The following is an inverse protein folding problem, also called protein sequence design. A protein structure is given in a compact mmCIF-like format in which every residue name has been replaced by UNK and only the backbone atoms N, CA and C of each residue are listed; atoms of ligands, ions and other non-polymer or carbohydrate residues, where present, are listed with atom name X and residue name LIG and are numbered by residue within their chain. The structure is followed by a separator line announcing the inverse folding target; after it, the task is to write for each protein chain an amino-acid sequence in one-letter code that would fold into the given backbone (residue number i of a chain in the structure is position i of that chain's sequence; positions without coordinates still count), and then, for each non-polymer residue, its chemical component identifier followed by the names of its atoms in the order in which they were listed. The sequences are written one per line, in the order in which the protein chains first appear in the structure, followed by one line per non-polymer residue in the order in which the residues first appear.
data_IF_637296740320
#
_entry.id   IF_637296740320
#
_cell.length_a   1.000
_cell.length_b   1.000
_cell.length_c   1.000
_cell.angle_alpha   90.00
_cell.angle_beta   90.00
_cell.angle_gamma   90.00
#
_symmetry.space_group_name_H-M   'P 1'
#
loop_
_entity.id
_entity.type
_entity.pdbx_description
1 polymer ?
#
# COMPACT_ATOMS: atom_id res chain seq x y z
N UNK A 1 -19.36 13.98 -80.87
CA UNK A 1 -18.42 14.29 -80.16
C UNK A 1 -19.55 13.63 -78.70
N UNK A 2 -19.97 12.99 -78.07
CA UNK A 2 -20.72 12.49 -77.08
C UNK A 2 -20.08 12.90 -75.76
N UNK A 3 -20.85 13.94 -75.36
CA UNK A 3 -20.20 14.54 -73.79
C UNK A 3 -20.89 13.58 -72.72
N UNK A 4 -20.28 13.07 -72.14
CA UNK A 4 -20.61 12.67 -70.37
C UNK A 4 -21.14 13.42 -69.45
N UNK A 5 -22.19 13.58 -69.13
CA UNK A 5 -22.88 14.63 -68.11
C UNK A 5 -22.89 13.85 -66.88
N UNK A 6 -21.66 13.97 -65.92
CA UNK A 6 -21.54 13.55 -64.57
C UNK A 6 -22.28 14.19 -63.40
N UNK A 7 -23.27 14.46 -63.12
CA UNK A 7 -24.55 14.29 -62.22
C UNK A 7 -23.98 14.09 -60.69
N UNK A 8 -23.41 14.96 -59.97
CA UNK A 8 -23.24 14.49 -58.54
C UNK A 8 -24.56 15.10 -57.46
N UNK A 9 -25.29 13.85 -57.44
CA UNK A 9 -25.99 14.26 -56.29
C UNK A 9 -26.29 14.15 -54.47
N UNK A 10 -26.37 15.99 -53.87
CA UNK A 10 -25.95 15.88 -52.99
C UNK A 10 -26.65 14.45 -52.11
N UNK A 11 -26.62 14.18 -50.86
CA UNK A 11 -27.45 13.67 -50.07
C UNK A 11 -27.93 14.36 -49.42
N UNK A 12 -29.32 13.85 -48.38
CA UNK A 12 -30.43 15.20 -47.93
C UNK A 12 -29.48 15.38 -46.44
N UNK A 13 -29.91 16.44 -46.46
CA UNK A 13 -29.03 17.25 -44.89
C UNK A 13 -29.19 16.18 -43.76
N UNK A 14 -30.40 15.35 -43.45
CA UNK A 14 -30.47 14.11 -42.82
C UNK A 14 -30.10 13.61 -42.75
N UNK A 15 -29.21 13.02 -43.61
CA UNK A 15 -28.14 11.77 -43.92
C UNK A 15 -27.03 12.40 -43.16
N UNK A 16 -26.58 13.49 -42.99
CA UNK A 16 -25.48 14.07 -42.47
C UNK A 16 -25.82 14.44 -41.21
N UNK A 17 -26.91 14.84 -40.27
CA UNK A 17 -27.23 15.04 -38.90
C UNK A 17 -27.21 13.11 -38.76
N UNK A 18 -27.64 11.96 -39.27
CA UNK A 18 -27.77 10.74 -39.12
C UNK A 18 -26.18 10.54 -38.56
N UNK A 19 -25.27 10.83 -39.95
CA UNK A 19 -24.00 10.42 -39.77
C UNK A 19 -23.19 11.20 -38.70
N UNK A 20 -23.50 11.88 -38.61
CA UNK A 20 -22.98 12.92 -37.46
C UNK A 20 -23.86 12.01 -35.91
N UNK A 21 -24.83 11.61 -35.71
CA UNK A 21 -25.23 11.27 -34.35
C UNK A 21 -24.76 9.60 -34.25
N UNK A 22 -24.75 8.92 -35.34
CA UNK A 22 -23.92 7.47 -35.20
C UNK A 22 -22.58 7.95 -34.97
N UNK A 23 -21.58 8.68 -35.55
CA UNK A 23 -20.01 8.74 -35.34
C UNK A 23 -20.14 9.08 -33.88
N UNK A 24 -20.77 10.56 -33.34
CA UNK A 24 -20.82 10.76 -31.82
C UNK A 24 -21.03 9.41 -31.04
N UNK A 25 -22.00 8.77 -31.10
CA UNK A 25 -22.24 7.45 -30.45
C UNK A 25 -21.45 6.62 -30.15
N UNK A 26 -20.70 6.04 -31.67
CA UNK A 26 -20.09 4.99 -31.50
C UNK A 26 -18.18 5.67 -30.88
N UNK A 27 -18.13 6.65 -30.95
CA UNK A 27 -17.05 7.69 -30.65
C UNK A 27 -17.17 7.79 -28.63
N UNK A 28 -18.69 7.66 -28.36
CA UNK A 28 -18.78 7.51 -26.76
C UNK A 28 -18.35 6.28 -26.66
N UNK A 29 -19.44 5.18 -27.16
CA UNK A 29 -19.20 4.05 -26.58
C UNK A 29 -17.45 3.35 -26.91
N UNK A 30 -16.68 3.89 -27.87
CA UNK A 30 -15.45 3.59 -27.87
C UNK A 30 -14.69 4.06 -26.59
N UNK A 31 -15.20 5.12 -26.24
CA UNK A 31 -14.62 6.05 -24.74
C UNK A 31 -14.89 5.27 -23.85
N UNK A 32 -16.10 5.33 -23.46
CA UNK A 32 -16.69 4.45 -22.26
C UNK A 32 -16.09 2.82 -22.32
N UNK A 33 -15.92 2.07 -23.31
CA UNK A 33 -15.01 0.74 -23.01
C UNK A 33 -13.60 0.97 -22.87
N UNK A 34 -13.30 2.13 -23.76
CA UNK A 34 -11.44 1.65 -23.40
C UNK A 34 -11.20 2.55 -22.27
N UNK A 35 -11.61 3.18 -21.28
CA UNK A 35 -11.47 3.79 -19.92
C UNK A 35 -11.92 2.45 -19.26
N UNK A 36 -12.84 1.80 -19.48
CA UNK A 36 -13.11 1.29 -18.74
C UNK A 36 -11.99 -0.61 -18.86
N UNK A 37 -11.21 -0.94 -19.95
CA UNK A 37 -9.89 -1.62 -20.12
C UNK A 37 -8.94 -0.99 -19.40
N UNK A 38 -8.75 0.19 -19.73
CA UNK A 38 -7.54 0.64 -18.81
C UNK A 38 -7.67 0.80 -17.31
N UNK A 39 -8.84 1.07 -16.96
CA UNK A 39 -8.62 0.87 -15.52
C UNK A 39 -8.72 -0.27 -14.71
N UNK A 40 -9.17 -1.66 -15.37
CA UNK A 40 -8.85 -2.83 -15.35
C UNK A 40 -7.33 -3.25 -15.54
N UNK A 41 -6.78 -3.03 -16.51
CA UNK A 41 -5.40 -2.81 -16.85
C UNK A 41 -4.32 -2.55 -15.71
N UNK A 42 -5.00 -1.27 -15.76
CA UNK A 42 -4.03 -0.37 -14.19
C UNK A 42 -4.48 -1.31 -12.77
N UNK A 43 -5.37 -1.75 -12.41
CA UNK A 43 -5.84 -2.40 -11.00
C UNK A 43 -5.08 -3.47 -11.26
N UNK A 44 -5.30 -4.39 -12.32
CA UNK A 44 -4.17 -5.65 -12.55
C UNK A 44 -2.78 -5.35 -12.54
N UNK A 45 -2.15 -4.19 -12.68
CA UNK A 45 -0.96 -3.92 -12.52
C UNK A 45 -0.82 -3.58 -11.24
N UNK A 46 -1.62 -2.83 -10.95
CA UNK A 46 -1.24 -2.73 -9.45
C UNK A 46 -0.99 -3.68 -8.20
N UNK A 47 -1.94 -4.49 -8.51
CA UNK A 47 -2.28 -5.76 -8.04
C UNK A 47 -0.77 -6.59 -7.96
N UNK A 48 -0.30 -6.73 -9.15
CA UNK A 48 0.45 -7.59 -9.44
C UNK A 48 1.79 -6.82 -9.11
N UNK A 49 2.31 -5.81 -9.16
CA UNK A 49 3.41 -5.32 -8.53
C UNK A 49 3.59 -4.87 -6.83
N UNK A 50 2.34 -4.99 -6.19
CA UNK A 50 2.12 -5.07 -5.14
C UNK A 50 2.31 -6.04 -4.22
N UNK A 51 2.07 -7.57 -4.80
CA UNK A 51 2.41 -9.04 -4.88
C UNK A 51 3.93 -8.75 -5.05
N UNK A 52 4.60 -8.50 -6.32
CA UNK A 52 5.80 -8.26 -6.07
C UNK A 52 6.90 -7.64 -5.23
N UNK A 53 6.10 -7.01 -4.86
CA UNK A 53 6.62 -6.19 -3.38
C UNK A 53 6.22 -6.85 -1.83
N UNK A 54 6.13 -7.96 -2.22
CA UNK A 54 5.59 -9.06 -1.07
C UNK A 54 4.39 -8.25 -0.20
N UNK A 55 3.70 -7.43 -0.69
CA UNK A 55 2.62 -6.81 0.24
C UNK A 55 1.40 -7.70 0.19
N UNK A 56 1.51 -8.66 -0.50
CA UNK A 56 0.73 -10.07 -0.45
C UNK A 56 -0.87 -9.78 -0.31
N UNK A 57 -1.61 -9.85 0.49
CA UNK A 57 -3.27 -9.58 0.58
C UNK A 57 -3.66 -7.89 0.67
N UNK A 58 -2.78 -6.85 0.51
CA UNK A 58 -3.24 -5.33 0.30
C UNK A 58 -3.57 -5.54 -1.02
N UNK A 59 -2.98 -5.74 -1.87
CA UNK A 59 -3.04 -5.93 -3.34
C UNK A 59 -5.05 -6.58 -3.66
N UNK A 60 -5.32 -7.32 -2.95
CA UNK A 60 -6.79 -7.58 -3.12
C UNK A 60 -7.81 -6.38 -2.82
N UNK A 61 -7.27 -5.18 -1.77
CA UNK A 61 -7.98 -4.28 -1.60
C UNK A 61 -8.19 -2.82 -2.75
N UNK A 62 -7.83 -3.27 -3.89
CA UNK A 62 -7.68 -2.30 -4.47
C UNK A 62 -8.59 -2.79 -5.97
N UNK A 63 -9.83 -1.80 -5.90
CA UNK A 63 -10.50 -2.05 -7.15
C UNK A 63 -10.26 -1.00 -8.26
N UNK A 64 -10.78 -1.56 -9.11
CA UNK A 64 -10.98 -0.15 -10.35
C UNK A 64 -12.93 -0.43 -10.45
N UNK A 65 -13.27 1.09 -11.19
CA UNK A 65 -14.40 1.52 -11.95
C UNK A 65 -14.79 1.86 -13.33
N UNK A 66 -15.33 2.23 -13.62
CA UNK A 66 -15.50 3.21 -14.94
C UNK A 66 -17.06 3.83 -14.51
N UNK A 67 -17.06 5.08 -15.87
CA UNK A 67 -18.13 5.24 -16.44
C UNK A 67 -19.63 4.21 -17.17
N UNK A 68 -18.58 3.38 -17.76
CA UNK A 68 -19.33 2.11 -18.43
C UNK A 68 -20.41 0.93 -17.29
N UNK A 69 -19.67 0.89 -16.03
CA UNK A 69 -20.02 0.09 -15.48
C UNK A 69 -21.36 0.85 -13.98
N UNK A 70 -20.60 2.09 -14.11
CA UNK A 70 -21.65 2.87 -13.15
C UNK A 70 -22.97 3.98 -13.89
N UNK A 71 -23.16 3.89 -15.05
CA UNK A 71 -23.47 4.68 -15.33
C UNK A 71 -24.04 3.85 -17.15
N UNK A 72 -23.52 3.35 -18.09
CA UNK A 72 -23.56 3.09 -18.77
C UNK A 72 -23.76 3.88 -20.05
N UNK A 73 -22.89 5.04 -19.32
CA UNK A 73 -22.89 6.00 -20.47
C UNK A 73 -21.84 7.74 -20.33
N UNK A 74 -21.41 7.86 -21.04
CA UNK A 74 -20.91 9.21 -20.71
C UNK A 74 -21.19 10.24 -20.02
N UNK A 75 -20.51 10.82 -19.44
CA UNK A 75 -21.49 12.27 -18.95
C UNK A 75 -20.77 13.42 -19.33
N UNK A 76 -22.37 14.21 -19.47
CA UNK A 76 -22.49 15.91 -20.27
C UNK A 76 -21.13 16.41 -19.69
N UNK A 77 -20.67 17.39 -20.17
CA UNK A 77 -19.85 18.21 -20.26
C UNK A 77 -20.38 19.88 -20.72
N UNK A 78 -20.52 20.48 -20.42
CA UNK A 78 -20.96 21.25 -21.13
C UNK A 78 -21.52 21.32 -22.65
N UNK A 79 -20.90 21.70 -23.81
CA UNK A 79 -20.75 21.33 -25.03
C UNK A 79 -20.03 20.09 -25.62
N UNK A 80 -19.02 19.11 -24.39
CA UNK A 80 -18.60 18.13 -24.76
C UNK A 80 -19.44 16.67 -23.98
N UNK A 81 -18.12 16.11 -23.75
CA UNK A 81 -18.40 14.86 -23.40
C UNK A 81 -17.15 14.13 -22.64
N UNK A 82 -17.48 13.59 -21.60
CA UNK A 82 -16.34 12.81 -20.81
C UNK A 82 -16.51 11.21 -20.39
N UNK A 83 -15.68 10.51 -20.56
CA UNK A 83 -15.19 9.02 -19.85
C UNK A 83 -14.49 8.78 -19.39
N UNK A 84 -14.63 8.28 -17.97
CA UNK A 84 -13.41 7.92 -16.86
C UNK A 84 -14.12 6.67 -16.53
N UNK A 85 -12.50 6.33 -16.03
CA UNK A 85 -12.05 4.99 -15.22
C UNK A 85 -11.36 5.47 -14.01
N UNK A 86 -11.35 4.47 -13.29
CA UNK A 86 -10.50 4.82 -11.82
C UNK A 86 -10.15 3.67 -10.83
N UNK A 87 -9.00 3.98 -10.59
CA UNK A 87 -8.81 2.89 -9.52
C UNK A 87 -8.45 3.42 -7.84
N UNK A 88 -9.39 2.13 -7.22
CA UNK A 88 -9.90 3.09 -5.66
C UNK A 88 -9.18 1.91 -4.78
N UNK A 89 -9.11 2.31 -3.37
CA UNK A 89 -9.52 1.11 -2.31
C UNK A 89 -10.57 0.64 -1.75
N UNK A 90 -11.17 -0.42 -2.22
CA UNK A 90 -12.19 -0.84 -1.67
C UNK A 90 -12.61 -1.20 -0.64
N UNK A 91 -11.54 -1.05 0.67
CA UNK A 91 -11.36 -1.24 1.93
C UNK A 91 -11.81 0.06 2.88
N UNK A 92 -13.01 0.02 3.83
CA UNK A 92 -13.18 1.18 4.45
C UNK A 92 -12.53 1.07 6.07
N UNK A 93 -11.38 -0.42 6.15
CA UNK A 93 -10.65 0.07 7.39
C UNK A 93 -9.33 0.83 7.24
N UNK A 94 -9.07 1.97 7.65
CA UNK A 94 -8.24 2.65 8.27
C UNK A 94 -6.79 2.18 8.09
N UNK A 95 -6.19 1.39 8.76
CA UNK A 95 -5.73 0.58 8.50
C UNK A 95 -4.84 -0.01 7.08
N UNK A 96 -5.87 -0.96 6.88
CA UNK A 96 -5.92 -1.22 5.35
C UNK A 96 -4.84 0.13 4.59
N UNK A 97 -6.28 1.37 4.38
CA UNK A 97 -5.34 2.68 3.63
C UNK A 97 -4.67 2.96 3.85
N UNK A 98 -4.58 3.59 5.01
CA UNK A 98 -3.04 3.84 5.67
C UNK A 98 -1.81 3.00 5.45
N UNK A 99 -2.25 1.67 5.22
CA UNK A 99 -0.56 0.46 4.83
C UNK A 99 -0.69 0.80 3.32
N UNK A 100 -1.78 0.78 2.80
CA UNK A 100 -1.94 0.93 1.32
C UNK A 100 -0.93 2.38 0.87
N UNK A 101 -1.20 3.63 1.34
CA UNK A 101 -0.81 4.82 1.37
C UNK A 101 0.89 4.75 1.75
N UNK A 102 1.08 4.10 2.60
CA UNK A 102 2.51 3.83 3.06
C UNK A 102 3.64 3.16 2.07
N UNK A 103 2.69 2.41 1.30
CA UNK A 103 3.65 1.61 0.27
C UNK A 103 3.63 1.78 -1.06
N UNK A 104 2.65 3.02 -1.01
CA UNK A 104 2.69 3.68 -2.93
C UNK A 104 3.15 5.25 -2.91
N UNK A 105 2.92 6.26 -1.51
CA UNK A 105 3.38 7.34 -1.45
C UNK A 105 4.81 7.45 -0.59
N UNK A 106 4.99 6.21 0.37
CA UNK A 106 6.11 6.31 1.31
C UNK A 106 5.22 6.79 2.44
N UNK A 107 6.14 6.42 3.47
CA UNK A 107 5.95 7.32 4.73
C UNK A 107 6.62 7.55 5.60
N UNK A 108 6.92 8.45 6.39
CA UNK A 108 7.64 8.98 7.86
C UNK A 108 6.64 8.11 8.96
N UNK A 109 7.54 7.74 9.27
CA UNK A 109 6.99 7.01 10.51
C UNK A 109 7.63 7.11 12.21
N UNK A 110 6.81 8.19 12.95
CA UNK A 110 6.96 8.42 14.37
C UNK A 110 6.20 8.31 15.52
N UNK A 111 6.99 8.37 16.22
CA UNK A 111 5.94 7.85 17.71
C UNK A 111 4.90 8.73 17.75
N UNK A 112 3.86 7.75 17.95
CA UNK A 112 2.74 8.58 18.55
C UNK A 112 2.40 8.99 20.14
N UNK A 113 2.79 8.96 20.78
CA UNK A 113 3.07 9.18 22.07
C UNK A 113 4.58 8.91 22.20
N UNK A 114 5.04 10.43 23.09
CA UNK A 114 6.73 9.88 23.47
C UNK A 114 7.44 10.56 22.74
N UNK A 115 8.85 10.75 22.97
CA UNK A 115 9.71 11.05 21.85
C UNK A 115 10.71 10.36 20.96
N UNK A 116 10.24 8.76 21.44
CA UNK A 116 10.54 8.08 20.90
C UNK A 116 9.97 6.53 20.39
N UNK A 117 10.42 5.81 19.54
CA UNK A 117 9.56 4.98 18.38
C UNK A 117 10.46 3.66 18.95
N UNK A 118 10.13 3.04 19.78
CA UNK A 118 10.51 1.88 20.41
C UNK A 118 10.77 0.59 19.52
N UNK A 119 11.83 -0.06 19.35
CA UNK A 119 11.81 -1.30 18.37
C UNK A 119 12.50 -2.38 19.38
N UNK A 120 11.76 -3.38 19.19
CA UNK A 120 12.04 -4.52 20.19
C UNK A 120 13.80 -5.34 19.59
N UNK A 121 14.60 -5.59 20.57
CA UNK A 121 15.76 -5.95 20.25
C UNK A 121 15.41 -7.77 20.31
N UNK A 122 16.36 -8.43 19.58
CA UNK A 122 16.47 -10.10 19.32
C UNK A 122 16.59 -10.60 20.75
N UNK A 123 17.02 -9.65 21.81
CA UNK A 123 17.02 -10.26 23.12
C UNK A 123 15.61 -11.04 23.55
N UNK A 124 15.16 -10.13 23.19
CA UNK A 124 13.44 -10.00 23.71
C UNK A 124 12.82 -10.97 22.43
N UNK A 125 11.07 -11.41 23.18
CA UNK A 125 10.27 -11.69 22.00
C UNK A 125 9.68 -10.66 21.23
N UNK A 126 9.77 -10.83 19.57
CA UNK A 126 8.89 -9.61 19.39
C UNK A 126 7.54 -9.66 19.68
N UNK A 127 7.21 -10.94 19.94
CA UNK A 127 5.41 -11.14 19.81
C UNK A 127 5.41 -11.78 21.39
N UNK A 128 4.28 -11.49 21.84
CA UNK A 128 3.64 -12.41 22.97
C UNK A 128 2.51 -13.24 22.42
N UNK A 129 1.77 -14.39 21.57
CA UNK A 129 1.10 -14.70 21.19
C UNK A 129 0.97 -14.09 19.64
N UNK A 130 -0.26 -12.87 19.68
CA UNK A 130 -0.73 -12.57 18.55
C UNK A 130 -0.62 -10.80 18.13
N UNK A 131 0.11 -10.33 20.12
CA UNK A 131 0.70 -9.09 20.32
C UNK A 131 1.78 -8.54 20.04
N UNK A 132 1.97 -7.80 19.23
CA UNK A 132 3.52 -7.39 19.27
C UNK A 132 4.01 -6.29 20.38
N UNK A 133 5.33 -6.61 21.30
CA UNK A 133 5.42 -5.88 22.48
C UNK A 133 5.80 -4.72 22.10
N UNK A 134 5.65 -4.08 22.92
CA UNK A 134 5.66 -2.33 22.82
C UNK A 134 6.64 -2.33 25.01
N UNK A 135 6.70 -1.32 24.78
CA UNK A 135 6.84 -0.85 26.04
C UNK A 135 6.16 -0.53 26.82
N UNK A 136 5.10 0.10 26.54
CA UNK A 136 3.44 -0.01 27.39
C UNK A 136 2.72 -0.81 27.75
N UNK A 137 3.04 -1.98 26.75
CA UNK A 137 2.24 -3.69 27.04
C UNK A 137 3.39 -4.53 28.00
N UNK A 138 5.27 -3.90 27.76
CA UNK A 138 5.74 -5.08 28.17
C UNK A 138 5.50 -5.87 29.98
N UNK A 139 5.01 -4.69 31.02
CA UNK A 139 4.36 -5.31 31.80
C UNK A 139 3.10 -6.26 31.91
N UNK A 140 2.36 -5.67 31.22
CA UNK A 140 1.16 -6.11 31.26
C UNK A 140 0.97 -7.74 30.55
N UNK A 141 2.26 -7.81 29.77
CA UNK A 141 2.36 -8.95 29.11
C UNK A 141 3.05 -10.35 29.87
N UNK A 142 3.50 -9.76 31.42
CA UNK A 142 4.25 -10.09 32.16
C UNK A 142 5.90 -10.81 31.90
N UNK A 143 6.20 -9.73 30.91
CA UNK A 143 7.71 -9.71 30.80
C UNK A 143 8.42 -9.35 32.05
N UNK A 144 8.01 -8.28 32.30
CA UNK A 144 8.61 -7.59 33.71
C UNK A 144 8.77 -8.34 34.68
N UNK A 145 7.81 -9.52 34.84
CA UNK A 145 8.54 -10.83 36.19
C UNK A 145 9.14 -11.83 35.26
N UNK A 146 8.96 -12.24 33.97
CA UNK A 146 9.91 -13.78 33.45
C UNK A 146 11.09 -13.20 33.07
N UNK A 147 11.73 -12.02 32.81
CA UNK A 147 12.62 -11.03 32.26
C UNK A 147 12.87 -10.35 33.00
N UNK A 148 12.38 -8.93 33.39
CA UNK A 148 13.13 -8.07 34.96
C UNK A 148 12.38 -6.69 34.43
N UNK A 149 12.32 -5.62 35.53
CA UNK A 149 12.06 -4.43 35.06
C UNK A 149 12.53 -3.67 33.94
N UNK A 150 11.98 -2.77 33.29
CA UNK A 150 12.61 -2.36 31.91
C UNK A 150 13.12 -0.98 32.60
N UNK A 151 14.54 -0.63 32.57
CA UNK A 151 15.24 0.49 33.01
C UNK A 151 15.12 1.48 31.49
N UNK A 152 15.19 2.84 31.63
CA UNK A 152 15.68 3.32 30.81
C UNK A 152 17.41 3.97 31.00
N UNK A 153 17.76 4.00 29.96
CA UNK A 153 19.41 4.34 29.84
C UNK A 153 19.49 5.02 28.69
N UNK A 154 20.27 6.42 28.58
CA UNK A 154 21.08 7.19 27.02
C UNK A 154 22.72 6.17 27.23
N UNK A 155 22.92 5.80 26.03
CA UNK A 155 23.84 5.72 25.70
C UNK A 155 24.75 6.63 25.24
N UNK A 156 26.39 6.81 25.42
CA UNK A 156 27.54 8.18 25.04
C UNK A 156 26.56 8.73 24.00
N UNK A 157 25.92 8.22 22.90
CA UNK A 157 26.50 8.14 21.58
C UNK A 157 24.96 9.23 21.38
N UNK A 158 24.23 9.43 22.77
CA UNK A 158 23.24 10.00 22.55
C UNK A 158 21.57 9.29 22.39
N UNK A 159 22.13 7.79 22.26
CA UNK A 159 20.96 6.69 21.79
C UNK A 159 20.16 6.19 23.26
N UNK A 160 18.91 6.53 23.15
CA UNK A 160 17.49 6.04 24.18
C UNK A 160 17.53 4.47 23.86
N UNK A 161 17.86 3.97 24.90
CA UNK A 161 17.87 2.25 25.37
C UNK A 161 16.71 2.02 26.29
N UNK A 162 16.01 0.83 26.58
CA UNK A 162 15.51 0.29 27.29
C UNK A 162 16.08 -1.39 27.41
N UNK A 163 17.04 -1.27 29.03
CA UNK A 163 17.66 -2.23 29.40
C UNK A 163 16.59 -3.32 30.36
N UNK A 164 17.09 -4.49 30.78
CA UNK A 164 16.81 -4.82 32.02
C UNK A 164 18.48 -5.47 32.35
N UNK A 165 18.18 -5.02 33.43
CA UNK A 165 19.04 -5.52 34.30
C UNK A 165 19.04 -6.80 35.24
N UNK A 166 20.61 -7.95 35.18
CA UNK A 166 20.14 -9.03 36.14
C UNK A 166 19.40 -10.11 35.40
N UNK A 167 18.77 -9.77 33.78
CA UNK A 167 19.36 -11.08 33.42
C UNK A 167 19.95 -12.36 32.47
N UNK A 168 19.34 -13.13 32.10
CA UNK A 168 20.50 -14.34 31.27
C UNK A 168 19.68 -14.37 29.56
N UNK A 169 20.45 -14.58 29.11
CA UNK A 169 20.57 -15.04 27.25
C UNK A 169 20.40 -16.60 27.54
N UNK A 170 19.66 -17.13 26.59
CA UNK A 170 20.41 -18.57 25.88
C UNK A 170 21.40 -18.96 25.34
N UNK A 171 22.12 -19.99 25.97
CA UNK A 171 23.69 -20.39 25.26
C UNK A 171 23.60 -20.54 23.70
N UNK A 172 22.34 -21.09 23.26
CA UNK A 172 22.13 -20.85 21.60
C UNK A 172 21.79 -19.58 21.14
N UNK A 173 21.72 -18.69 21.53
CA UNK A 173 21.55 -16.81 20.94
C UNK A 173 20.66 -17.08 20.36
N UNK A 174 18.99 -18.02 20.49
CA UNK A 174 18.01 -17.54 20.26
C UNK A 174 17.22 -16.60 20.37
N UNK A 175 16.21 -15.68 19.66
CA UNK A 175 15.52 -14.89 20.54
C UNK A 175 14.61 -15.49 21.48
N UNK A 176 13.80 -14.86 22.45
CA UNK A 176 13.08 -15.30 23.19
C UNK A 176 13.49 -16.35 24.54
N UNK A 177 14.96 -16.39 24.52
CA UNK A 177 15.73 -16.76 25.72
C UNK A 177 15.52 -16.03 26.49
N UNK A 178 15.98 -14.82 26.50
CA UNK A 178 15.73 -13.93 27.83
C UNK A 178 14.76 -14.26 29.41
N UNK A 179 15.46 -14.26 30.33
CA UNK A 179 15.14 -14.62 31.70
C UNK A 179 15.85 -14.08 32.24
N UNK A 180 14.87 -13.93 33.28
CA UNK A 180 15.66 -13.51 34.93
C UNK A 180 16.84 -14.68 35.52
N UNK A 181 17.53 -13.94 36.05
CA UNK A 181 18.50 -14.71 36.93
C UNK A 181 17.66 -15.94 37.88
N UNK A 182 18.24 -16.87 38.09
CA UNK A 182 17.94 -17.52 39.75
C UNK A 182 17.72 -16.47 40.75
N UNK A 183 17.40 -16.86 42.14
CA UNK A 183 16.86 -16.06 43.17
C UNK A 183 18.13 -15.99 44.09
N UNK A 184 19.38 -16.68 43.72
CA UNK A 184 20.57 -16.97 44.27
C UNK A 184 21.54 -15.88 43.47
N UNK A 185 20.98 -15.34 42.18
CA UNK A 185 21.63 -14.43 40.94
C UNK A 185 22.67 -15.13 40.27
N UNK A 186 22.33 -16.83 40.53
CA UNK A 186 23.03 -17.16 39.31
C UNK A 186 22.27 -17.86 38.51
N UNK A 187 22.74 -18.61 37.10
CA UNK A 187 22.71 -19.04 35.63
C UNK A 187 21.47 -20.08 36.03
N UNK A 188 20.76 -20.13 35.09
CA UNK A 188 19.97 -21.27 34.93
C UNK A 188 20.42 -21.89 33.52
N UNK A 189 20.11 -23.67 33.97
CA UNK A 189 20.82 -24.64 33.15
C UNK A 189 20.87 -23.87 31.51
N UNK A 190 21.70 -24.34 30.62
CA UNK A 190 21.78 -23.39 29.05
C UNK A 190 21.72 -22.29 28.85
N UNK A 191 21.68 -21.09 30.09
CA UNK A 191 21.90 -20.10 30.03
C UNK A 191 23.79 -19.26 29.94
N UNK A 192 23.70 -18.35 29.30
CA UNK A 192 24.96 -17.26 29.93
C UNK A 192 24.70 -16.36 29.88
N UNK A 193 25.17 -15.80 31.19
CA UNK A 193 25.20 -14.76 31.99
C UNK A 193 25.11 -13.50 30.76
N UNK A 194 24.53 -12.16 30.85
CA UNK A 194 24.27 -11.04 30.48
C UNK A 194 23.78 -10.15 31.94
N UNK A 195 25.10 -9.16 32.30
CA UNK A 195 24.42 -8.27 33.79
C UNK A 195 23.47 -7.59 33.29
N UNK A 196 23.25 -7.24 31.97
CA UNK A 196 22.75 -5.92 30.91
C UNK A 196 22.03 -6.52 29.87
N UNK A 197 20.89 -6.84 29.50
CA UNK A 197 20.15 -6.98 28.09
C UNK A 197 19.22 -5.53 27.83
N UNK A 198 19.63 -5.37 26.18
CA UNK A 198 19.11 -4.29 25.33
C UNK A 198 17.66 -4.40 25.30
N UNK A 199 16.25 -4.30 25.92
CA UNK A 199 14.96 -5.01 25.43
C UNK A 199 14.44 -3.89 24.36
N UNK A 200 15.04 -2.83 24.03
CA UNK A 200 14.31 -1.96 23.04
C UNK A 200 14.88 -1.16 23.01
N UNK A 201 15.35 -0.45 21.46
CA UNK A 201 16.11 0.81 21.07
C UNK A 201 14.99 1.79 20.34
N UNK A 202 15.97 3.12 20.95
CA UNK A 202 14.19 4.05 21.20
C UNK A 202 14.96 4.94 19.75
N UNK A 203 14.19 4.93 18.68
CA UNK A 203 14.93 6.37 17.40
C UNK A 203 13.71 7.13 17.42
N UNK A 204 14.21 8.54 16.98
CA UNK A 204 12.93 9.49 16.49
C UNK A 204 12.28 9.20 15.60
N UNK A 205 12.17 8.96 14.44
CA UNK A 205 11.68 8.35 13.29
C UNK A 205 12.57 7.88 12.42
N UNK A 206 11.50 6.96 11.72
CA UNK A 206 11.74 5.92 10.70
C UNK A 206 11.15 6.06 9.45
N UNK A 207 11.85 6.15 8.28
CA UNK A 207 11.55 5.85 6.54
C UNK A 207 11.03 4.98 5.90
N UNK A 208 10.09 4.97 5.49
CA UNK A 208 9.69 4.03 4.47
C UNK A 208 9.68 4.70 3.19
N UNK A 209 10.40 3.90 1.89
CA UNK A 209 10.42 4.00 0.74
C UNK A 209 9.09 3.96 -0.38
N UNK A 210 8.36 4.21 -1.04
CA UNK A 210 7.75 3.51 -1.37
C UNK A 210 7.88 2.32 -2.17
N UNK A 211 7.35 1.38 -2.65
CA UNK A 211 7.55 0.44 -3.15
C UNK A 211 6.64 -0.07 -4.28
N UNK A 212 5.48 0.59 -4.83
CA UNK A 212 4.78 0.53 -5.76
C UNK A 212 4.48 1.89 -6.37
N UNK A 213 4.88 2.01 -7.64
CA UNK A 213 4.92 3.65 -8.21
C UNK A 213 3.28 3.75 -8.86
N UNK A 214 1.87 4.07 -8.55
CA UNK A 214 1.09 3.81 -8.94
C UNK A 214 0.78 4.82 -9.86
N UNK A 215 1.09 6.29 -9.63
CA UNK A 215 1.30 7.29 -10.46
C UNK A 215 2.16 7.00 -12.05
N UNK A 216 2.96 6.29 -11.66
CA UNK A 216 3.40 5.75 -13.13
C UNK A 216 2.32 4.64 -14.24
N UNK A 217 1.77 3.56 -13.36
CA UNK A 217 0.54 3.08 -13.68
C UNK A 217 -0.33 3.71 -14.30
N UNK A 218 -1.02 4.65 -13.69
CA UNK A 218 -1.67 5.61 -13.95
C UNK A 218 -1.39 6.21 -15.27
N UNK A 219 -0.11 6.78 -15.20
CA UNK A 219 0.18 7.67 -16.73
C UNK A 219 0.54 6.38 -18.25
N UNK A 220 0.51 5.14 -17.52
CA UNK A 220 0.85 4.06 -18.61
C UNK A 220 -0.94 3.20 -19.45
N UNK A 221 -1.05 3.62 -18.01
CA UNK A 221 -2.82 3.38 -18.57
C UNK A 221 -3.21 4.44 -19.12
N UNK A 222 -3.03 5.47 -19.01
CA UNK A 222 -3.64 6.97 -20.07
C UNK A 222 -3.31 6.81 -21.01
N UNK A 223 -1.69 6.89 -21.54
CA UNK A 223 -1.38 6.45 -22.41
C UNK A 223 -1.53 5.71 -23.36
N UNK A 224 -1.95 4.24 -23.15
CA UNK A 224 -2.82 3.42 -23.61
C UNK A 224 -4.43 3.84 -24.42
N UNK A 225 -5.10 4.81 -23.84
CA UNK A 225 -6.18 5.10 -24.50
C UNK A 225 -6.53 5.18 -25.90
N UNK A 226 -5.69 6.08 -26.59
CA UNK A 226 -5.85 6.74 -27.62
C UNK A 226 -5.91 5.13 -28.70
N UNK A 227 -4.71 4.51 -28.30
CA UNK A 227 -4.44 2.80 -29.03
C UNK A 227 -6.22 2.19 -28.62
N UNK A 228 -6.76 2.15 -27.10
CA UNK A 228 -7.54 1.88 -26.79
C UNK A 228 -8.60 2.02 -27.60
N UNK A 229 -9.04 3.14 -27.44
CA UNK A 229 -9.80 4.08 -28.41
C UNK A 229 -10.01 3.59 -30.33
N UNK A 230 -8.81 3.46 -31.20
CA UNK A 230 -8.69 3.49 -32.06
C UNK A 230 -9.21 1.20 -32.33
N UNK A 231 -9.09 1.21 -31.39
CA UNK A 231 -8.98 -0.79 -31.81
C UNK A 231 -10.80 -0.72 -31.54
N UNK A 232 -11.38 0.02 -31.28
CA UNK A 232 -13.18 0.34 -30.39
C UNK A 232 -13.97 0.59 -32.07
N UNK A 233 -12.93 1.35 -32.89
CA UNK A 233 -13.43 2.17 -34.12
C UNK A 233 -13.35 1.44 -35.03
N UNK A 234 -12.87 0.02 -35.11
CA UNK A 234 -11.83 -0.31 -36.39
C UNK A 234 -13.22 -1.52 -36.25
#
# INVERSE_FOLDING_TARGET
MSGVKVGIRMPPRSAFDDFERDTVSRLQAAALNATHVAAGRAKAKVQADMRGAALGRLGNAVGSGSDLQKRGAVRSQGIGWSASGWVHIRSKSERTVGAIEAYTAGAEISPRKGRWLWIPTDDIPARVGKRSITPDNYTKLGLATKIGPLVFVMTPSGRPLLVVRGASLSASGKSRSAKSLRKDGGLRKGQIGAETIVAFVGIRRTSRAARVDVAAIMREAQASLPGLIGQQLR
#
